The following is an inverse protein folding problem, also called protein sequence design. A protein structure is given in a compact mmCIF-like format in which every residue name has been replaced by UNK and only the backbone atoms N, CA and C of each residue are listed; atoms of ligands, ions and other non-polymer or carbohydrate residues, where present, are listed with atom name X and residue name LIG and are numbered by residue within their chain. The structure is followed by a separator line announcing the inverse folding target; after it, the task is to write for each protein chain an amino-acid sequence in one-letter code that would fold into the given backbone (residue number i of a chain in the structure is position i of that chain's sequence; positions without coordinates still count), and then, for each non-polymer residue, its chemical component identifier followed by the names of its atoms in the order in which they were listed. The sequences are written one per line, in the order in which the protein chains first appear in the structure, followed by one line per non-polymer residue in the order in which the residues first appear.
data_IF_912452230594
#
_entry.id   IF_912452230594
#
_cell.length_a   1.000
_cell.length_b   1.000
_cell.length_c   1.000
_cell.angle_alpha   90.00
_cell.angle_beta   90.00
_cell.angle_gamma   90.00
#
_symmetry.space_group_name_H-M   'P 1'
#
loop_
_entity.id
_entity.type
_entity.pdbx_description
1 polymer ?
#
# COMPACT_ATOMS: atom_id res chain seq x y z
N UNK A 1 9.76 -9.02 -14.50
CA UNK A 1 9.36 -7.76 -13.98
C UNK A 1 10.70 -7.58 -12.44
N UNK A 2 11.00 -6.56 -11.74
CA UNK A 2 12.09 -6.64 -10.97
C UNK A 2 11.64 -7.61 -9.32
N UNK A 3 10.57 -7.36 -9.11
CA UNK A 3 9.97 -8.51 -8.27
C UNK A 3 10.20 -9.80 -8.21
N UNK A 4 10.46 -10.50 -9.42
CA UNK A 4 10.49 -11.80 -10.31
C UNK A 4 11.91 -11.64 -9.72
N UNK A 5 12.32 -11.55 -10.04
CA UNK A 5 13.78 -11.19 -9.65
C UNK A 5 14.49 -12.40 -8.67
N UNK A 6 15.13 -13.05 -8.76
CA UNK A 6 15.68 -13.66 -7.28
C UNK A 6 16.16 -12.21 -6.19
N UNK A 7 15.34 -12.66 -4.97
CA UNK A 7 16.28 -11.57 -3.80
C UNK A 7 17.60 -11.93 -3.38
N UNK A 8 18.15 -10.80 -3.26
CA UNK A 8 19.56 -10.93 -2.59
C UNK A 8 19.69 -11.75 -1.30
N UNK A 9 18.70 -11.27 -0.51
CA UNK A 9 18.69 -11.98 0.90
C UNK A 9 17.86 -13.48 0.57
N UNK A 10 17.94 -14.18 1.58
CA UNK A 10 17.55 -15.52 1.59
C UNK A 10 17.01 -15.97 2.56
N UNK A 11 17.52 -15.28 3.99
CA UNK A 11 17.45 -15.78 5.40
C UNK A 11 16.22 -14.14 5.30
N UNK A 12 15.17 -15.26 4.99
CA UNK A 12 13.89 -14.20 5.34
C UNK A 12 13.08 -14.39 6.12
N UNK A 13 12.23 -13.50 7.14
CA UNK A 13 11.25 -14.08 8.26
C UNK A 13 9.71 -13.08 7.46
N UNK A 14 8.64 -14.11 8.07
CA UNK A 14 7.21 -13.35 7.20
C UNK A 14 5.97 -13.40 8.44
N UNK A 15 6.59 -13.10 10.04
CA UNK A 15 5.80 -13.03 10.97
C UNK A 15 4.32 -12.04 10.45
N UNK A 16 4.28 -11.12 9.85
CA UNK A 16 3.35 -10.22 9.50
C UNK A 16 2.65 -10.67 7.91
N UNK A 17 3.37 -11.13 7.44
CA UNK A 17 2.47 -11.83 6.49
C UNK A 17 1.57 -13.00 6.94
N UNK A 18 2.29 -13.99 7.73
CA UNK A 18 1.72 -15.13 8.47
C UNK A 18 0.02 -14.20 9.34
N UNK A 19 0.61 -13.75 9.92
CA UNK A 19 -0.61 -13.01 11.25
C UNK A 19 -2.00 -12.73 9.96
N UNK A 20 -1.52 -11.78 9.15
CA UNK A 20 -1.80 -10.99 8.06
C UNK A 20 -3.35 -12.42 7.37
N UNK A 21 -2.69 -13.62 6.51
CA UNK A 21 -3.20 -14.50 6.01
C UNK A 21 -4.00 -15.47 7.21
N UNK A 22 -3.61 -15.20 8.82
CA UNK A 22 -4.43 -15.65 9.56
C UNK A 22 -5.74 -14.92 9.97
N UNK A 23 -5.92 -13.92 9.64
CA UNK A 23 -6.80 -13.22 9.88
C UNK A 23 -7.82 -12.70 8.98
N UNK A 24 -7.18 -12.93 7.79
CA UNK A 24 -8.29 -12.47 6.13
C UNK A 24 -8.84 -13.97 5.78
N UNK A 25 -7.96 -14.94 5.73
CA UNK A 25 -8.63 -16.18 5.15
C UNK A 25 -7.77 -17.12 5.81
N UNK A 26 -7.76 -17.21 7.12
CA UNK A 26 -8.06 -18.24 7.96
C UNK A 26 -7.40 -19.34 7.35
N UNK A 27 -5.80 -19.20 7.15
CA UNK A 27 -4.64 -19.90 6.81
C UNK A 27 -4.30 -20.75 8.13
N UNK A 28 -4.42 -21.85 8.15
CA UNK A 28 -4.00 -23.14 9.57
C UNK A 28 -2.50 -23.19 9.73
N UNK A 29 -1.99 -23.36 8.69
CA UNK A 29 -0.47 -23.54 8.29
C UNK A 29 0.43 -22.63 7.44
N UNK A 30 1.27 -22.14 7.63
CA UNK A 30 1.93 -21.06 7.20
C UNK A 30 3.49 -21.95 7.13
N UNK A 31 3.62 -22.27 5.55
CA UNK A 31 5.03 -23.01 5.46
C UNK A 31 5.66 -22.49 3.86
N UNK A 32 6.92 -23.28 3.30
CA UNK A 32 6.87 -22.82 2.10
C UNK A 32 6.08 -23.30 0.53
N UNK A 33 5.26 -24.04 1.31
CA UNK A 33 4.74 -24.44 0.00
C UNK A 33 3.47 -22.89 -0.13
N UNK A 34 2.73 -22.70 1.28
CA UNK A 34 1.89 -21.29 1.11
C UNK A 34 2.92 -19.90 0.53
N UNK A 35 3.76 -20.07 0.49
CA UNK A 35 4.98 -19.09 -0.02
C UNK A 35 5.18 -19.30 -1.73
N UNK A 36 4.98 -20.67 -1.93
CA UNK A 36 5.20 -21.07 -3.57
C UNK A 36 3.65 -20.31 -4.26
N UNK A 37 2.87 -20.94 -3.10
CA UNK A 37 1.31 -20.55 -3.68
C UNK A 37 1.52 -19.20 -4.16
N UNK A 38 1.75 -18.59 -3.10
CA UNK A 38 2.05 -16.73 -3.26
C UNK A 38 2.79 -16.09 -4.31
N UNK A 39 3.45 -16.84 -5.17
CA UNK A 39 4.37 -16.65 -6.04
C UNK A 39 5.70 -15.88 -5.19
N UNK A 40 6.18 -16.42 -4.15
CA UNK A 40 7.03 -15.80 -3.55
C UNK A 40 8.73 -16.54 -3.32
N UNK A 41 8.08 -17.80 -3.34
CA UNK A 41 9.59 -18.78 -2.94
C UNK A 41 9.17 -19.46 -4.94
N UNK A 42 10.47 -20.45 -5.27
CA UNK A 42 10.44 -21.71 -5.50
C UNK A 42 11.88 -22.11 -5.69
N UNK A 43 11.82 -23.40 -5.99
CA UNK A 43 12.91 -24.36 -5.33
C UNK A 43 14.17 -23.77 -6.19
N UNK A 44 14.57 -23.11 -7.07
CA UNK A 44 15.39 -23.00 -7.96
C UNK A 44 16.09 -21.94 -7.98
N UNK A 45 15.49 -21.51 -7.46
CA UNK A 45 15.78 -19.78 -6.98
C UNK A 45 15.65 -19.09 -5.78
N UNK A 46 15.09 -19.29 -4.97
CA UNK A 46 14.72 -19.43 -3.36
C UNK A 46 13.76 -18.04 -3.77
N UNK A 47 13.78 -17.11 -2.58
CA UNK A 47 12.98 -16.33 -2.52
C UNK A 47 13.32 -14.69 -3.54
N UNK A 48 12.23 -14.41 -4.24
CA UNK A 48 12.05 -13.74 -5.34
C UNK A 48 11.69 -11.86 -4.26
N UNK A 49 12.26 -10.79 -5.12
CA UNK A 49 11.87 -9.99 -4.73
C UNK A 49 10.94 -9.04 -3.67
N UNK A 50 9.67 -9.88 -4.38
CA UNK A 50 8.54 -9.75 -3.86
C UNK A 50 8.00 -10.43 -2.17
N UNK A 51 9.19 -11.77 -2.41
CA UNK A 51 9.37 -12.46 -0.80
C UNK A 51 10.28 -10.99 0.34
N UNK A 52 10.85 -10.92 -0.49
CA UNK A 52 11.96 -9.37 0.27
C UNK A 52 10.71 -8.28 0.82
N UNK A 53 10.23 -7.59 -0.32
CA UNK A 53 9.23 -6.66 -0.16
C UNK A 53 7.65 -6.98 0.95
N UNK A 54 7.60 -8.29 1.73
CA UNK A 54 6.52 -8.69 2.26
C UNK A 54 7.50 -9.43 3.64
N UNK A 55 8.62 -9.51 3.72
CA UNK A 55 9.52 -10.42 4.63
C UNK A 55 9.50 -8.90 6.07
N UNK A 56 9.76 -9.49 7.29
CA UNK A 56 9.41 -8.80 9.03
C UNK A 56 10.47 -7.54 8.44
N UNK A 57 11.87 -7.58 7.91
CA UNK A 57 13.10 -6.91 7.55
C UNK A 57 13.60 -6.61 6.21
N UNK A 58 13.13 -5.94 5.81
CA UNK A 58 14.42 -5.65 4.38
C UNK A 58 14.55 -4.44 4.21
N UNK A 59 15.56 -4.25 2.73
CA UNK A 59 16.30 -3.17 2.84
C UNK A 59 15.98 -2.07 1.56
N UNK A 60 14.52 -2.30 1.55
CA UNK A 60 13.82 -1.64 0.69
C UNK A 60 13.48 -0.32 0.89
N UNK A 61 13.73 1.14 0.15
CA UNK A 61 12.99 2.75 0.58
C UNK A 61 11.36 2.00 0.60
N UNK A 62 10.66 2.99 1.87
CA UNK A 62 9.37 2.72 1.81
C UNK A 62 8.15 3.89 1.98
N UNK A 63 7.91 4.23 2.76
CA UNK A 63 7.33 6.09 2.74
C UNK A 63 7.56 6.59 3.68
N UNK A 64 7.59 8.42 2.90
CA UNK A 64 7.95 9.24 3.96
C UNK A 64 6.25 9.84 3.78
N UNK A 65 5.93 10.67 4.92
CA UNK A 65 4.82 10.79 5.30
C UNK A 65 4.93 12.18 6.17
N UNK A 66 4.45 13.43 5.30
CA UNK A 66 4.92 14.60 5.87
C UNK A 66 2.98 15.20 6.31
N UNK A 67 2.32 15.63 7.70
CA UNK A 67 1.36 16.28 7.50
C UNK A 67 1.94 18.00 7.55
N UNK A 68 1.88 18.77 6.65
CA UNK A 68 1.86 20.44 6.56
C UNK A 68 0.66 20.99 7.38
N UNK A 69 1.24 22.05 8.40
CA UNK A 69 0.14 23.19 8.23
C UNK A 69 -0.60 24.15 7.05
N UNK A 70 -0.53 24.93 7.40
CA UNK A 70 -1.30 26.20 6.73
C UNK A 70 0.08 26.45 5.30
N UNK A 71 0.69 25.91 5.61
CA UNK A 71 1.94 26.30 4.00
C UNK A 71 2.76 24.79 4.40
N UNK A 72 3.60 25.21 3.07
CA UNK A 72 4.67 23.72 3.07
C UNK A 72 5.92 23.74 3.97
N UNK A 73 5.71 25.26 4.29
CA UNK A 73 7.07 25.65 5.34
C UNK A 73 6.88 25.24 6.50
N UNK A 74 5.52 24.77 7.51
CA UNK A 74 5.18 24.28 8.14
C UNK A 74 4.57 22.52 8.30
N UNK A 75 5.60 21.76 9.08
CA UNK A 75 5.81 20.40 9.11
C UNK A 75 5.24 20.55 10.59
N UNK A 76 3.56 20.11 10.93
CA UNK A 76 3.31 19.46 11.55
C UNK A 76 3.89 18.16 12.22
N UNK A 77 3.93 16.99 11.34
CA UNK A 77 4.36 15.84 11.25
C UNK A 77 5.14 15.38 10.36
N UNK A 78 6.49 14.61 10.92
CA UNK A 78 6.91 13.85 9.47
C UNK A 78 7.36 12.26 9.78
N UNK A 79 7.63 11.33 9.20
CA UNK A 79 7.33 10.28 9.68
C UNK A 79 8.05 9.21 8.42
N UNK A 80 9.04 8.34 8.93
CA UNK A 80 9.35 7.56 7.54
C UNK A 80 9.46 5.93 7.66
N UNK A 81 8.70 5.29 7.07
CA UNK A 81 8.70 3.75 7.68
C UNK A 81 8.82 3.27 6.27
N UNK A 82 10.65 2.54 6.29
CA UNK A 82 11.32 1.82 5.75
C UNK A 82 11.88 0.28 6.56
N UNK A 83 12.31 -0.26 5.66
CA UNK A 83 12.89 -1.43 6.00
C UNK A 83 12.31 -2.57 6.68
N UNK A 84 10.95 -2.73 6.37
CA UNK A 84 10.14 -3.60 7.15
C UNK A 84 9.10 -3.69 6.14
N UNK A 85 8.09 -4.95 6.57
CA UNK A 85 7.08 -5.29 5.12
C UNK A 85 6.43 -4.36 4.93
N UNK A 86 6.06 -4.52 3.55
CA UNK A 86 5.24 -3.52 3.03
C UNK A 86 4.03 -3.27 3.40
N UNK A 87 2.94 -4.82 3.90
CA UNK A 87 2.05 -5.00 4.85
C UNK A 87 2.00 -3.68 6.16
N UNK A 88 2.93 -4.23 6.79
CA UNK A 88 3.23 -3.36 8.09
C UNK A 88 3.69 -1.66 7.76
N UNK A 89 4.05 -1.38 6.35
CA UNK A 89 4.17 0.26 6.06
C UNK A 89 2.73 0.40 5.55
N UNK A 90 2.00 -0.22 4.77
CA UNK A 90 0.78 -0.45 4.48
C UNK A 90 0.06 0.76 5.95
N UNK A 91 -0.51 -0.50 7.08
CA UNK A 91 -1.25 -0.52 8.25
C UNK A 91 -0.69 0.80 8.79
N UNK A 92 0.71 1.12 9.08
CA UNK A 92 1.20 2.69 10.10
C UNK A 92 0.51 3.72 9.04
N UNK A 93 0.63 3.48 8.05
CA UNK A 93 0.03 5.05 7.14
C UNK A 93 -1.35 4.82 7.21
N UNK A 94 -2.03 4.06 7.39
CA UNK A 94 -3.29 4.35 7.65
C UNK A 94 -3.54 4.90 9.06
N UNK A 95 -2.87 4.08 10.13
CA UNK A 95 -2.72 4.71 11.91
C UNK A 95 -2.23 6.41 11.39
N UNK A 96 -1.33 6.94 10.68
CA UNK A 96 -1.09 8.20 10.66
C UNK A 96 -2.32 8.81 9.91
N UNK A 97 -3.21 8.39 8.94
CA UNK A 97 -4.11 8.94 8.44
C UNK A 97 -5.20 9.44 9.78
N UNK A 98 -5.48 8.22 11.07
CA UNK A 98 -6.59 7.91 11.53
C UNK A 98 -6.16 9.31 12.51
N UNK A 99 -4.51 9.23 12.85
CA UNK A 99 -4.46 10.56 13.48
C UNK A 99 -5.06 12.07 13.37
N UNK A 100 -5.08 12.22 12.01
CA UNK A 100 -5.60 13.70 11.58
C UNK A 100 -6.62 13.77 10.85
N UNK A 101 -7.22 12.63 10.31
CA UNK A 101 -8.59 12.70 9.46
C UNK A 101 -9.84 12.30 10.01
N UNK A 102 -9.64 11.72 11.11
CA UNK A 102 -10.70 10.97 11.93
C UNK A 102 -10.74 11.79 13.09
N UNK A 103 -11.99 11.85 13.32
CA UNK A 103 -12.59 12.66 14.50
C UNK A 103 -13.84 11.78 15.34
N UNK A 104 -13.99 12.35 16.43
CA UNK A 104 -15.53 11.89 17.29
C UNK A 104 -16.20 13.34 17.39
N UNK A 105 -17.34 13.33 16.89
CA UNK A 105 -18.14 14.04 17.72
C UNK A 105 -19.66 13.30 18.09
N UNK A 106 -20.09 14.52 19.29
CA UNK A 106 -20.90 13.79 20.05
C UNK A 106 -22.22 14.78 19.60
N UNK A 107 -23.28 13.87 19.00
CA UNK A 107 -24.91 14.28 18.31
C UNK A 107 -25.90 13.77 19.31
N UNK A 108 -26.22 14.32 20.18
CA UNK A 108 -27.36 13.80 21.37
C UNK A 108 -26.71 12.99 22.15
N UNK A 109 -27.07 11.39 22.07
CA UNK A 109 -26.86 10.40 23.19
C UNK A 109 -25.35 9.83 22.07
N UNK A 110 -25.33 10.21 21.18
CA UNK A 110 -24.37 8.88 20.44
C UNK A 110 -23.16 9.53 20.10
N UNK A 111 -21.91 8.78 19.77
CA UNK A 111 -20.83 9.59 19.25
C UNK A 111 -20.88 8.70 17.67
N UNK A 112 -19.85 9.86 16.94
CA UNK A 112 -19.84 9.30 16.04
C UNK A 112 -18.76 9.66 15.30
N UNK A 113 -18.26 8.82 14.43
CA UNK A 113 -16.76 9.06 14.34
C UNK A 113 -16.65 9.98 12.51
N UNK A 114 -16.63 10.81 12.38
CA UNK A 114 -16.56 11.43 11.25
C UNK A 114 -15.14 11.93 10.47
N UNK A 115 -15.07 11.02 9.44
CA UNK A 115 -13.64 11.05 8.52
C UNK A 115 -13.89 13.06 7.70
N UNK A 116 -12.38 13.52 7.64
CA UNK A 116 -12.27 14.76 7.07
C UNK A 116 -12.20 14.58 5.26
N UNK A 117 -11.63 12.89 5.06
CA UNK A 117 -11.11 12.45 3.84
C UNK A 117 -11.38 11.15 3.98
N UNK A 118 -12.52 10.45 2.87
CA UNK A 118 -12.67 9.00 2.68
C UNK A 118 -11.66 8.16 3.29
N UNK A 119 -11.61 7.71 4.65
CA UNK A 119 -10.25 6.67 4.73
C UNK A 119 -10.22 5.22 3.35
N UNK A 120 -11.69 4.86 2.98
CA UNK A 120 -11.71 3.68 1.77
C UNK A 120 -11.00 4.36 0.78
N UNK A 121 -10.78 5.96 0.03
CA UNK A 121 -10.24 6.37 -0.78
C UNK A 121 -8.54 6.38 -0.25
N UNK A 122 -7.99 6.91 0.87
CA UNK A 122 -6.62 6.92 1.42
C UNK A 122 -6.13 5.15 0.98
N UNK A 123 -7.16 4.78 1.54
CA UNK A 123 -6.86 2.94 1.42
C UNK A 123 -6.27 2.57 0.51
N UNK A 124 -7.10 2.63 -0.85
CA UNK A 124 -6.60 2.09 -2.44
C UNK A 124 -5.64 3.35 -3.01
N UNK A 125 -5.02 4.19 -2.04
CA UNK A 125 -4.02 5.36 -2.79
C UNK A 125 -3.28 4.86 -2.50
N UNK A 126 -3.00 4.32 -1.04
CA UNK A 126 -1.41 3.60 -0.59
C UNK A 126 -1.56 2.50 -1.24
N UNK A 127 -2.39 1.14 -1.34
CA UNK A 127 -2.25 0.26 -1.79
C UNK A 127 -1.73 0.48 -3.01
N UNK A 128 -2.35 1.34 -3.92
CA UNK A 128 -2.01 1.44 -5.59
C UNK A 128 -0.31 1.74 -5.55
N UNK A 129 -0.16 3.28 -4.58
CA UNK A 129 1.31 3.48 -4.39
C UNK A 129 2.31 2.50 -3.93
N UNK A 130 1.93 1.27 -3.70
CA UNK A 130 2.99 -0.01 -3.14
C UNK A 130 3.14 -0.71 -4.38
N UNK A 131 1.64 -0.92 -4.44
CA UNK A 131 1.60 -2.15 -5.92
C UNK A 131 2.37 -1.74 -6.93
N UNK A 132 2.40 -0.72 -7.69
CA UNK A 132 2.27 -0.12 -8.86
C UNK A 132 3.80 0.83 -8.88
N UNK A 133 4.47 0.87 -7.41
CA UNK A 133 5.75 1.06 -7.38
C UNK A 133 6.75 0.66 -8.06
N UNK A 134 7.73 0.92 -8.84
CA UNK A 134 9.10 0.46 -9.30
C UNK A 134 10.02 0.16 -7.66
N UNK A 135 9.97 -1.01 -7.68
CA UNK A 135 10.56 -1.00 -6.67
C UNK A 135 12.46 -1.00 -6.78
N UNK A 136 12.84 -0.82 -7.81
CA UNK A 136 14.54 -0.95 -8.05
C UNK A 136 14.88 0.32 -8.15
N UNK A 137 14.05 1.60 -8.10
CA UNK A 137 14.50 3.04 -7.59
C UNK A 137 15.05 2.73 -6.30
N UNK A 138 15.64 3.87 -5.38
CA UNK A 138 15.91 4.11 -3.94
C UNK A 138 15.46 5.52 -3.72
N UNK A 139 14.15 5.59 -4.10
CA UNK A 139 13.35 6.98 -3.41
C UNK A 139 11.78 6.68 -2.87
N UNK A 140 11.31 6.68 -2.26
CA UNK A 140 10.45 6.62 -0.75
C UNK A 140 9.14 7.06 -2.13
N UNK A 141 8.00 6.43 -1.44
CA UNK A 141 6.51 6.91 -1.96
C UNK A 141 6.59 8.22 -0.53
N UNK A 142 6.36 9.31 -1.29
CA UNK A 142 5.87 10.50 -0.61
C UNK A 142 4.66 10.62 -0.52
N UNK A 143 3.82 10.82 0.40
CA UNK A 143 2.96 11.00 0.78
C UNK A 143 2.52 12.67 2.01
N UNK A 144 2.14 13.60 0.76
CA UNK A 144 2.17 15.02 1.39
C UNK A 144 0.83 14.99 2.03
N UNK A 145 0.38 15.26 3.43
CA UNK A 145 -0.93 15.46 3.88
C UNK A 145 -1.33 17.16 4.45
N UNK A 146 -3.05 17.39 3.68
CA UNK A 146 -3.01 18.58 3.89
C UNK A 146 -4.34 18.95 4.76
N UNK A 147 -4.85 19.80 4.82
CA UNK A 147 -6.17 20.20 5.71
C UNK A 147 -6.85 19.54 4.51
N UNK A 148 -7.11 19.72 3.47
CA UNK A 148 -8.41 19.87 2.42
C UNK A 148 -7.79 18.48 1.40
N UNK A 149 -6.42 18.17 1.12
CA UNK A 149 -6.57 16.97 0.68
C UNK A 149 -5.25 16.29 1.11
N UNK A 150 -4.81 14.97 -0.11
CA UNK A 150 -3.75 13.75 0.42
C UNK A 150 -3.04 14.02 -1.10
N UNK A 151 -1.43 14.65 -1.34
CA UNK A 151 -1.18 14.32 -2.52
C UNK A 151 0.07 12.71 -2.11
N UNK A 152 -0.70 11.42 -2.99
CA UNK A 152 0.43 10.43 -2.95
C UNK A 152 1.07 10.25 -4.38
N UNK A 153 2.54 10.18 -3.85
CA UNK A 153 3.54 10.04 -5.30
C UNK A 153 4.51 8.93 -5.11
N UNK A 154 4.42 8.01 -6.51
CA UNK A 154 5.08 6.56 -6.03
C UNK A 154 6.08 6.98 -7.34
N UNK A 155 7.52 6.16 -6.86
CA UNK A 155 8.32 6.08 -8.24
C UNK A 155 7.72 5.25 -9.45
N UNK A 156 8.09 5.37 -10.05
CA UNK A 156 7.99 4.57 -11.67
C UNK A 156 7.02 5.20 -12.78
N UNK A 157 6.02 6.26 -12.59
CA UNK A 157 5.02 6.71 -13.53
C UNK A 157 4.05 5.70 -14.10
N UNK A 158 3.26 6.75 -15.03
CA UNK A 158 2.57 5.73 -15.78
C UNK A 158 3.17 4.29 -16.54
N UNK A 159 2.67 2.97 -16.61
CA UNK A 159 2.94 2.21 -17.50
C UNK A 159 3.33 2.40 -18.64
N UNK A 160 4.51 2.23 -19.67
CA UNK A 160 4.37 2.46 -20.80
C UNK A 160 3.54 2.25 -21.50
N UNK A 161 2.71 2.72 -22.72
CA UNK A 161 1.66 2.77 -23.23
C UNK A 161 0.74 3.35 -22.99
N UNK A 162 0.13 3.65 -21.76
CA UNK A 162 -1.15 4.46 -20.73
C UNK A 162 -0.28 5.47 -21.26
N UNK A 163 -2.09 6.50 -21.42
CA UNK A 163 -2.00 7.68 -21.26
C UNK A 163 -2.43 8.03 -19.66
N UNK A 164 -2.87 9.62 -19.11
CA UNK A 164 -3.19 9.83 -18.10
C UNK A 164 -4.92 9.89 -18.01
N UNK A 165 -5.62 9.75 -19.20
CA UNK A 165 -7.32 9.79 -19.31
C UNK A 165 -7.56 8.42 -19.58
N UNK A 166 -6.54 7.56 -19.92
CA UNK A 166 -7.11 6.21 -20.18
C UNK A 166 -6.88 5.62 -18.43
N UNK A 167 -6.07 5.51 -17.90
CA UNK A 167 -5.45 5.69 -16.32
C UNK A 167 -6.42 6.14 -15.41
N UNK A 168 -7.00 7.05 -15.75
CA UNK A 168 -7.96 8.09 -14.93
C UNK A 168 -9.32 7.54 -15.17
N UNK A 169 -9.74 6.92 -16.53
CA UNK A 169 -10.98 6.44 -16.91
C UNK A 169 -11.52 4.99 -16.20
N UNK A 170 -10.13 4.04 -15.61
CA UNK A 170 -10.15 2.99 -14.99
C UNK A 170 -10.39 1.85 -15.91
N UNK A 171 -10.41 1.82 -17.42
CA UNK A 171 -10.57 1.12 -18.26
C UNK A 171 -9.21 0.00 -18.32
N UNK A 172 -8.08 0.51 -17.96
CA UNK A 172 -7.23 -0.13 -18.12
C UNK A 172 -5.86 -0.26 -16.70
N UNK A 173 -5.85 -1.14 -16.28
CA UNK A 173 -5.10 -1.59 -15.54
C UNK A 173 -3.47 -2.48 -15.27
N UNK A 174 -2.31 -2.41 -15.74
CA UNK A 174 -1.52 -2.75 -16.25
C UNK A 174 -0.93 -3.10 -14.89
N UNK A 175 -0.91 -4.14 -14.02
CA UNK A 175 0.23 -4.45 -12.97
C UNK A 175 1.14 -4.31 -13.25
N UNK A 176 2.17 -3.39 -12.16
CA UNK A 176 3.53 -3.10 -12.27
C UNK A 176 3.95 -4.72 -11.46
N UNK A 177 3.67 -4.94 -10.10
CA UNK A 177 4.04 -6.08 -9.37
C UNK A 177 3.27 -6.95 -9.21
N UNK A 178 3.02 -7.86 -10.06
CA UNK A 178 1.84 -8.91 -9.95
C UNK A 178 1.72 -10.13 -8.76
N UNK A 179 3.17 -10.55 -8.09
CA UNK A 179 2.92 -10.95 -6.67
C UNK A 179 2.79 -10.20 -5.78
N UNK A 180 2.72 -9.18 -5.21
CA UNK A 180 2.78 -7.99 -4.35
C UNK A 180 0.94 -8.31 -4.62
N UNK A 181 0.81 -7.93 -5.47
CA UNK A 181 -0.55 -7.23 -5.97
C UNK A 181 -1.53 -8.63 -5.59
N UNK A 182 -1.10 -10.14 -6.00
CA UNK A 182 -1.79 -11.03 -5.48
C UNK A 182 -1.70 -11.12 -4.06
N UNK A 183 -0.92 -10.84 -3.43
CA UNK A 183 -0.95 -10.76 -1.78
C UNK A 183 -1.85 -9.91 -1.55
N UNK A 184 -1.82 -8.64 -1.70
CA UNK A 184 -2.73 -7.77 -1.37
C UNK A 184 -4.02 -7.91 -1.84
N UNK A 185 -4.89 -8.64 -3.05
CA UNK A 185 -6.05 -8.90 -2.82
C UNK A 185 -5.77 -10.21 -2.22
N UNK A 186 -5.21 -11.15 -2.09
CA UNK A 186 -5.82 -12.42 -0.75
C UNK A 186 -6.17 -11.87 0.01
N UNK A 187 -5.47 -10.84 0.76
CA UNK A 187 -5.54 -10.31 2.12
C UNK A 187 -7.15 -9.30 1.52
N UNK A 188 -7.53 -9.26 0.36
CA UNK A 188 -8.71 -8.49 1.02
C UNK A 188 -8.62 -6.98 1.22
N UNK A 189 -7.50 -6.37 0.59
CA UNK A 189 -6.72 -4.94 0.75
C UNK A 189 -7.27 -3.76 -0.62
N UNK A 190 -7.08 -4.86 -1.84
CA UNK A 190 -7.19 -4.10 -3.12
C UNK A 190 -8.42 -5.29 -3.53
N UNK A 191 -8.74 -4.23 -4.70
CA UNK A 191 -9.53 -5.20 -6.13
C UNK A 191 -8.83 -4.75 -7.12
N UNK A 192 -8.86 -6.15 -7.93
CA UNK A 192 -7.97 -6.21 -9.01
C UNK A 192 -8.91 -5.92 -10.38
N UNK A 193 -9.80 -5.83 -10.32
CA UNK A 193 -10.97 -5.18 -11.53
C UNK A 193 -10.30 -3.40 -11.69
N UNK A 194 -9.45 -3.12 -12.02
CA UNK A 194 -9.06 -1.63 -12.41
C UNK A 194 -10.17 -0.72 -11.64
N UNK A 195 -11.12 -1.05 -10.74
CA UNK A 195 -11.96 -0.22 -10.46
C UNK A 195 -11.34 0.99 -9.20
N UNK A 196 -9.98 0.84 -8.81
CA UNK A 196 -9.34 1.48 -7.70
C UNK A 196 -9.95 3.06 -7.67
N UNK A 197 -9.29 3.48 -8.70
CA UNK A 197 -9.20 4.90 -9.08
C UNK A 197 -10.99 5.47 -9.56
N UNK A 198 -11.57 4.79 -9.67
CA UNK A 198 -13.31 5.30 -9.97
C UNK A 198 -13.72 5.03 -8.60
N UNK A 199 -13.80 3.89 -8.06
CA UNK A 199 -14.22 3.83 -6.61
C UNK A 199 -13.83 5.12 -5.85
N UNK A 200 -12.45 5.78 -5.64
CA UNK A 200 -11.82 7.16 -4.77
C UNK A 200 -12.53 7.82 -5.95
N UNK A 201 -13.00 8.04 -6.81
CA UNK A 201 -13.48 9.40 -7.21
C UNK A 201 -15.19 9.31 -6.63
N UNK A 202 -15.98 8.61 -6.44
CA UNK A 202 -16.95 8.08 -6.24
C UNK A 202 -16.98 8.54 -5.02
N UNK A 203 -16.49 7.73 -3.71
CA UNK A 203 -16.49 8.66 -2.53
C UNK A 203 -16.37 9.72 -2.39
N UNK A 204 -15.46 10.49 -3.09
CA UNK A 204 -15.47 12.06 -3.09
C UNK A 204 -16.50 12.83 -3.47
N UNK A 205 -16.97 12.38 -4.50
CA UNK A 205 -18.35 12.53 -4.86
C UNK A 205 -19.53 12.84 -3.91
N UNK A 206 -19.64 11.67 -2.90
CA UNK A 206 -20.84 11.11 -1.75
C UNK A 206 -20.49 11.43 -0.73
N UNK A 207 -19.04 12.02 0.13
CA UNK A 207 -18.71 12.76 0.89
C UNK A 207 -19.30 14.56 1.38
#
# INVERSE_FOLDING_TARGET
SFEELPCKDQELSFKILQCKLKENIYIETFNQDTLKTLNLYDNINGYNNAAGLLADKNHFSGIDIVKFGENISIIQKRVTFEHISVLEIYEKALAVFRDYYQYEVIQGADRKMVEKIPEAAFREAIANALIHRVWDINSHIRVSMFDDRIEVVSPGGLPAGITAEEYLSGKLSILRNRNLANVFYRLGLVEIFGTGITRIKQLYAES
#
